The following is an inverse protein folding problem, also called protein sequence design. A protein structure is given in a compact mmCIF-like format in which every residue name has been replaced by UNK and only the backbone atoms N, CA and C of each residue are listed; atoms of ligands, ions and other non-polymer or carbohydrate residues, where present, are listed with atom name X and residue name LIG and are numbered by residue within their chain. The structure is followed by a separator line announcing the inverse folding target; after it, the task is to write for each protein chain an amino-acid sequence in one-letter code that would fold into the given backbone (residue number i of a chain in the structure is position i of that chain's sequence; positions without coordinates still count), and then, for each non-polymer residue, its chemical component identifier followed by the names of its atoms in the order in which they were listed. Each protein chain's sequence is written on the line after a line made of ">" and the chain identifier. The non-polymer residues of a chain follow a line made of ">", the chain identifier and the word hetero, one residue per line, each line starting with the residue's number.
data_IF_609087633346
#
_entry.id   IF_609087633346
#
_cell.length_a   1.000
_cell.length_b   1.000
_cell.length_c   1.000
_cell.angle_alpha   90.00
_cell.angle_beta   90.00
_cell.angle_gamma   90.00
#
_symmetry.space_group_name_H-M   'P 1'
#
loop_
_entity.id
_entity.type
_entity.pdbx_description
1 polymer ?
#
# COMPACT_ATOMS: atom_id res chain seq x y z
N UNK A 1 -14.79 -11.64 2.57
CA UNK A 1 -15.53 -9.77 2.33
C UNK A 1 -16.54 -9.54 1.22
N UNK A 2 -17.32 -8.82 1.79
CA UNK A 2 -18.47 -8.20 1.63
C UNK A 2 -18.23 -7.34 0.63
N UNK A 3 -18.75 -6.67 -0.37
CA UNK A 3 -19.04 -5.75 -0.97
C UNK A 3 -20.13 -5.46 -1.42
N UNK A 4 -20.23 -3.93 -0.98
CA UNK A 4 -21.98 -3.61 -1.14
C UNK A 4 -21.68 -3.31 -2.85
N UNK A 5 -22.68 -3.43 -3.35
CA UNK A 5 -23.40 -2.89 -4.90
C UNK A 5 -23.96 -1.17 -4.78
N UNK A 6 -24.27 -0.59 -3.93
CA UNK A 6 -24.33 0.84 -3.53
C UNK A 6 -23.34 0.87 -2.40
N UNK A 7 -22.25 1.98 -2.48
CA UNK A 7 -21.47 2.35 -1.73
C UNK A 7 -21.44 3.51 -1.59
N UNK A 8 -21.64 3.95 -2.45
CA UNK A 8 -21.05 5.72 -2.31
C UNK A 8 -22.76 6.14 -3.49
N UNK A 9 -22.99 7.35 -2.22
CA UNK A 9 -24.44 8.34 -3.21
C UNK A 9 -24.18 9.30 -4.77
N UNK A 10 -22.95 9.12 -5.21
CA UNK A 10 -22.25 9.50 -6.58
C UNK A 10 -21.90 8.31 -7.05
N UNK A 11 -21.63 7.32 -7.00
CA UNK A 11 -20.84 6.36 -7.43
C UNK A 11 -20.78 6.43 -9.21
N UNK A 12 -22.12 6.62 -9.68
CA UNK A 12 -22.51 6.52 -11.51
C UNK A 12 -21.75 7.78 -11.93
N UNK A 13 -21.98 8.87 -10.93
CA UNK A 13 -20.94 10.52 -11.72
C UNK A 13 -19.55 9.26 -11.78
N UNK A 14 -18.90 8.93 -10.26
CA UNK A 14 -17.70 8.67 -10.35
C UNK A 14 -17.06 7.36 -11.12
N UNK A 15 -17.78 6.73 -11.49
CA UNK A 15 -17.19 5.33 -12.20
C UNK A 15 -17.36 6.11 -13.50
N UNK A 16 -18.14 7.23 -14.23
CA UNK A 16 -18.29 7.44 -15.48
C UNK A 16 -17.26 8.61 -15.78
N UNK A 17 -16.79 9.21 -14.59
CA UNK A 17 -15.74 10.19 -14.78
C UNK A 17 -14.20 8.76 -14.64
N UNK A 18 -13.99 8.05 -14.16
CA UNK A 18 -12.90 7.12 -14.01
C UNK A 18 -13.10 6.07 -14.93
N UNK A 19 -13.79 5.72 -16.21
CA UNK A 19 -14.04 5.12 -17.31
C UNK A 19 -13.36 5.94 -18.33
N UNK A 20 -14.21 7.13 -17.89
CA UNK A 20 -13.48 8.85 -19.08
C UNK A 20 -12.40 8.73 -19.13
N UNK A 21 -11.33 8.48 -17.81
CA UNK A 21 -10.42 8.82 -17.74
C UNK A 21 -8.96 8.22 -18.57
N UNK A 22 -8.14 9.68 -19.06
CA UNK A 22 -7.40 9.03 -20.05
C UNK A 22 -6.08 7.94 -19.65
N UNK A 23 -5.44 7.41 -20.70
CA UNK A 23 -4.01 6.77 -19.98
C UNK A 23 -2.98 7.36 -19.76
N UNK A 24 -2.98 8.36 -20.47
CA UNK A 24 -1.63 9.28 -19.43
C UNK A 24 -1.95 9.98 -17.95
N UNK A 25 -3.24 10.11 -17.73
CA UNK A 25 -3.68 9.99 -15.89
C UNK A 25 -3.45 8.84 -15.88
N UNK A 26 -3.97 8.07 -16.01
CA UNK A 26 -3.77 6.59 -15.22
C UNK A 26 -2.08 6.04 -15.03
N UNK A 27 -1.27 6.39 -16.15
CA UNK A 27 0.35 6.37 -16.17
C UNK A 27 0.90 7.42 -15.08
N UNK A 28 0.29 8.56 -14.93
CA UNK A 28 1.18 9.56 -14.19
C UNK A 28 0.86 9.25 -12.51
N UNK A 29 -0.27 8.75 -12.72
CA UNK A 29 -1.14 8.35 -11.10
C UNK A 29 -0.30 6.81 -10.71
N UNK A 30 -0.07 6.17 -11.18
CA UNK A 30 0.46 4.89 -11.23
C UNK A 30 2.04 5.35 -10.46
N UNK A 31 2.50 6.21 -11.16
CA UNK A 31 4.10 6.49 -11.02
C UNK A 31 4.16 6.86 -10.28
N UNK A 32 3.16 7.99 -9.74
CA UNK A 32 3.02 8.60 -8.22
C UNK A 32 2.97 7.29 -7.06
N UNK A 33 1.82 6.65 -7.11
CA UNK A 33 2.03 4.99 -6.23
C UNK A 33 3.39 4.64 -6.00
N UNK A 34 3.66 4.62 -7.12
CA UNK A 34 5.51 3.55 -7.30
C UNK A 34 6.09 4.35 -6.84
N UNK A 35 6.31 5.38 -7.01
CA UNK A 35 7.60 6.52 -5.90
C UNK A 35 6.58 6.32 -4.10
N UNK A 36 5.19 6.18 -4.07
CA UNK A 36 5.22 6.48 -2.89
C UNK A 36 5.61 4.77 -2.12
N UNK A 37 5.04 3.71 -2.62
CA UNK A 37 5.77 2.46 -2.10
C UNK A 37 7.15 2.30 -1.97
N UNK A 38 8.07 2.58 -3.22
CA UNK A 38 9.33 2.92 -2.78
C UNK A 38 9.44 3.75 -1.92
N UNK A 39 8.94 4.68 -1.55
CA UNK A 39 9.43 5.76 -0.23
C UNK A 39 9.30 4.93 1.07
N UNK A 40 7.90 4.65 1.25
CA UNK A 40 7.53 3.69 2.24
C UNK A 40 8.38 2.46 2.66
N UNK A 41 8.52 1.94 1.90
CA UNK A 41 9.50 0.47 1.49
C UNK A 41 11.03 1.21 1.91
N UNK A 42 11.54 2.34 1.62
CA UNK A 42 12.64 3.14 2.46
C UNK A 42 12.53 3.32 3.87
N UNK A 43 11.66 3.89 4.58
CA UNK A 43 11.21 3.99 5.58
C UNK A 43 11.57 2.88 6.57
N UNK A 44 10.66 1.89 6.13
CA UNK A 44 10.41 0.47 6.20
C UNK A 44 12.03 -0.10 6.64
N UNK A 45 13.10 -0.05 5.72
CA UNK A 45 14.64 -0.18 5.55
C UNK A 45 14.84 0.48 7.06
N UNK A 46 14.40 2.05 6.94
CA UNK A 46 15.38 3.22 8.10
C UNK A 46 14.97 2.48 9.20
N UNK A 47 13.63 2.36 9.39
CA UNK A 47 13.12 1.52 10.61
C UNK A 47 13.94 0.31 11.38
N UNK A 48 14.07 -0.47 10.79
CA UNK A 48 14.85 -1.63 10.29
C UNK A 48 16.25 -1.54 10.86
N UNK A 49 17.06 -0.37 10.59
CA UNK A 49 17.99 -0.34 11.02
C UNK A 49 19.01 -0.54 9.18
N UNK A 50 18.54 -0.60 8.27
CA UNK A 50 18.82 -1.61 6.98
C UNK A 50 19.01 -0.46 5.99
N UNK A 51 20.06 -0.65 5.03
CA UNK A 51 20.74 -0.04 4.09
C UNK A 51 19.41 0.56 3.13
N UNK A 52 18.99 2.28 2.92
CA UNK A 52 18.06 2.78 2.06
C UNK A 52 18.60 3.18 1.05
N UNK A 53 19.68 3.36 0.57
CA UNK A 53 20.70 4.01 -0.48
C UNK A 53 20.04 3.29 -2.26
N UNK A 54 20.24 1.98 -1.59
CA UNK A 54 19.77 1.09 -3.05
C UNK A 54 17.81 1.64 -3.78
N UNK A 55 17.04 1.94 -2.85
CA UNK A 55 16.02 2.10 -2.90
C UNK A 55 15.73 3.56 -3.36
N UNK A 56 16.30 4.50 -2.50
CA UNK A 56 16.25 5.86 -2.96
C UNK A 56 16.97 6.60 -4.50
N UNK A 57 18.17 5.42 -4.69
CA UNK A 57 18.28 5.55 -6.47
C UNK A 57 16.96 5.41 -7.15
N UNK A 58 16.03 4.69 -6.68
CA UNK A 58 14.92 3.97 -7.95
C UNK A 58 14.31 5.20 -7.75
N UNK A 59 13.72 5.54 -6.85
CA UNK A 59 12.75 6.29 -6.44
C UNK A 59 12.99 7.85 -7.64
N UNK A 60 13.82 8.09 -7.92
CA UNK A 60 14.38 9.19 -8.19
C UNK A 60 14.27 9.12 -10.15
N UNK A 61 14.16 7.77 -10.49
CA UNK A 61 13.89 7.56 -11.84
C UNK A 61 12.56 6.62 -12.30
N UNK A 62 11.58 6.85 -10.97
CA UNK A 62 10.28 6.22 -11.54
C UNK A 62 9.78 7.55 -13.06
N UNK A 63 9.18 6.64 -13.71
CA UNK A 63 8.69 7.82 -15.06
C UNK A 63 7.19 6.99 -14.35
N UNK A 64 6.23 7.96 -15.84
CA UNK A 64 5.08 7.51 -16.12
C UNK A 64 4.94 6.30 -16.61
N UNK A 65 3.48 5.81 -15.78
CA UNK A 65 3.84 4.09 -16.29
C UNK A 65 4.76 3.33 -16.20
N UNK A 66 5.96 3.25 -15.18
CA UNK A 66 6.74 2.56 -15.10
C UNK A 66 7.43 1.68 -15.63
N UNK A 67 7.59 2.24 -16.81
CA UNK A 67 7.84 1.74 -17.86
C UNK A 67 9.74 0.41 -17.88
N UNK A 68 10.33 0.77 -16.82
CA UNK A 68 11.57 -0.08 -15.95
C UNK A 68 11.23 -0.88 -15.08
N UNK A 69 9.61 -1.07 -15.16
CA UNK A 69 9.64 -1.92 -14.01
C UNK A 69 10.31 -1.82 -12.70
N UNK A 70 10.50 -0.65 -12.21
CA UNK A 70 10.99 0.25 -11.35
C UNK A 70 10.69 -0.28 -9.60
N UNK A 71 9.22 -0.78 -9.60
CA UNK A 71 8.47 -1.20 -8.49
C UNK A 71 8.87 -2.79 -8.41
N UNK A 72 9.03 -3.44 -9.48
CA UNK A 72 9.48 -4.62 -9.04
C UNK A 72 10.75 -4.90 -8.69
N UNK A 73 11.45 -4.19 -9.28
CA UNK A 73 13.02 -4.14 -9.07
C UNK A 73 13.41 -3.53 -7.29
N UNK A 74 12.44 -2.64 -7.08
CA UNK A 74 12.92 -2.25 -6.12
C UNK A 74 12.36 -3.22 -4.81
N UNK A 75 10.90 -4.11 -5.04
CA UNK A 75 10.94 -5.03 -4.29
C UNK A 75 11.82 -6.26 -4.07
N UNK A 76 12.44 -6.21 -5.14
CA UNK A 76 13.47 -7.61 -5.44
C UNK A 76 14.60 -6.94 -4.16
N UNK A 77 14.95 -5.80 -4.16
CA UNK A 77 16.06 -5.28 -3.42
C UNK A 77 15.58 -4.70 -2.40
N UNK A 78 14.48 -4.48 -1.54
CA UNK A 78 13.82 -4.71 -0.48
C UNK A 78 13.45 -5.93 0.48
N UNK A 79 13.22 -7.04 0.04
CA UNK A 79 12.73 -8.42 0.41
C UNK A 79 13.86 -8.76 0.78
N UNK A 80 15.20 -8.64 0.01
CA UNK A 80 16.29 -8.80 0.96
C UNK A 80 16.91 -8.56 1.82
N UNK A 81 17.37 -6.97 2.08
CA UNK A 81 17.14 -6.07 3.02
C UNK A 81 16.48 -6.21 4.30
N UNK A 82 14.99 -6.57 4.20
CA UNK A 82 14.56 -6.33 5.47
C UNK A 82 15.06 -8.14 6.35
N UNK A 83 14.56 -8.89 5.06
CA UNK A 83 14.04 -10.30 5.87
C UNK A 83 15.72 -11.10 5.90
N UNK A 84 16.41 -10.25 4.51
CA UNK A 84 18.12 -10.83 4.49
C UNK A 84 17.98 -12.46 3.64
N UNK A 85 18.94 -12.20 2.80
CA UNK A 85 19.24 -13.03 1.13
C UNK A 85 18.47 -13.97 1.11
N UNK A 86 18.69 -14.74 1.54
CA UNK A 86 18.05 -16.06 1.42
C UNK A 86 16.46 -16.35 1.81
N UNK A 87 16.26 -14.96 2.27
CA UNK A 87 14.42 -15.00 1.78
C UNK A 87 13.63 -14.98 0.54
N UNK A 88 12.79 -15.06 0.47
CA UNK A 88 12.41 -15.67 -0.84
C UNK A 88 10.60 -15.68 -0.87
N UNK A 89 10.37 -14.56 -1.64
CA UNK A 89 8.57 -14.04 -1.55
C UNK A 89 7.81 -14.80 -2.21
N UNK A 90 7.11 -15.62 -1.64
CA UNK A 90 6.65 -16.98 -1.88
C UNK A 90 4.60 -16.68 -1.65
N UNK A 91 3.82 -16.82 -2.28
CA UNK A 91 2.34 -16.61 -2.53
C UNK A 91 1.80 -18.01 -1.46
N UNK A 92 2.11 -19.35 -2.24
CA UNK A 92 1.98 -20.67 -0.94
C UNK A 92 3.34 -20.67 -0.18
N UNK A 93 3.90 -19.67 0.37
CA UNK A 93 4.60 -20.31 1.21
C UNK A 93 4.70 -20.57 2.63
N UNK A 94 5.00 -20.85 3.74
CA UNK A 94 4.93 -20.36 5.39
C UNK A 94 5.66 -19.34 5.69
N UNK A 95 5.19 -19.89 7.20
CA UNK A 95 6.09 -18.65 7.69
C UNK A 95 5.71 -17.47 8.11
N UNK A 96 7.05 -16.95 7.58
CA UNK A 96 6.99 -15.50 7.29
C UNK A 96 6.15 -14.81 6.02
N UNK A 97 6.08 -15.68 4.96
CA UNK A 97 5.16 -15.56 3.65
C UNK A 97 3.80 -15.77 3.98
N UNK A 98 3.06 -16.87 4.97
CA UNK A 98 1.71 -16.22 5.55
C UNK A 98 1.18 -15.59 6.48
N UNK A 99 2.41 -15.01 6.89
CA UNK A 99 2.11 -13.66 7.85
C UNK A 99 1.82 -12.64 6.92
N UNK A 100 2.62 -12.41 5.66
CA UNK A 100 2.71 -11.00 4.76
C UNK A 100 1.12 -11.22 3.79
N UNK A 101 0.99 -12.59 3.87
CA UNK A 101 -0.24 -12.99 3.18
C UNK A 101 -1.57 -12.96 4.04
N UNK A 102 -1.36 -12.92 5.38
CA UNK A 102 -2.63 -12.74 5.74
C UNK A 102 -2.88 -11.20 5.97
N UNK A 103 -1.37 -10.39 6.63
CA UNK A 103 -1.67 -8.82 6.42
C UNK A 103 -2.01 -8.15 5.09
N UNK A 104 -1.53 -8.83 4.90
CA UNK A 104 -1.98 -8.31 2.49
C UNK A 104 -3.63 -7.91 2.59
N UNK A 105 -3.73 -9.55 3.15
CA UNK A 105 -5.39 -9.51 2.98
C UNK A 105 -5.90 -8.84 3.74
N UNK A 106 -6.05 -8.49 4.69
CA UNK A 106 -6.39 -7.13 6.29
C UNK A 106 -6.36 -6.02 5.38
N UNK A 107 -5.54 -5.69 5.33
CA UNK A 107 -4.75 -4.54 4.36
C UNK A 107 -5.96 -4.23 3.10
N UNK A 108 -6.09 -5.45 2.07
CA UNK A 108 -6.56 -4.93 1.19
C UNK A 108 -8.29 -5.23 1.46
N UNK A 109 -8.11 -5.53 2.44
CA UNK A 109 -10.16 -5.20 3.07
C UNK A 109 -10.41 -3.97 3.25
N UNK A 110 -9.54 -3.60 3.80
CA UNK A 110 -9.81 -1.71 4.06
C UNK A 110 -9.30 -1.16 3.05
N UNK A 111 -8.54 -1.18 2.09
CA UNK A 111 -8.39 -0.55 0.85
C UNK A 111 -9.71 -0.84 -0.02
N UNK A 112 -10.42 -1.96 -0.34
CA UNK A 112 -11.45 -2.37 -0.97
C UNK A 112 -12.61 -1.38 -0.58
N UNK A 113 -12.98 -1.40 0.81
CA UNK A 113 -13.77 -0.73 1.50
C UNK A 113 -13.42 0.73 1.41
N UNK A 114 -12.38 1.48 1.13
CA UNK A 114 -12.08 2.65 0.79
C UNK A 114 -12.78 2.98 -0.58
N UNK A 115 -12.15 2.46 -1.61
CA UNK A 115 -12.39 2.38 -2.84
C UNK A 115 -14.01 2.49 -3.32
N UNK A 116 -14.59 1.47 -2.80
CA UNK A 116 -16.08 1.14 -2.40
C UNK A 116 -16.98 2.56 -2.09
N UNK A 117 -16.51 3.51 -0.77
CA UNK A 117 -16.12 4.03 0.21
C UNK A 117 -16.49 5.52 -0.91
N UNK A 118 -15.10 5.43 -1.67
CA UNK A 118 -15.02 6.94 -2.15
C UNK A 118 -15.99 6.96 -3.72
N UNK A 119 -16.70 5.85 -4.34
CA UNK A 119 -17.65 5.44 -5.21
C UNK A 119 -16.70 5.34 -6.58
N UNK A 120 -15.67 4.51 -6.03
CA UNK A 120 -14.82 4.00 -7.22
C UNK A 120 -15.18 2.54 -7.52
N UNK A 121 -14.88 2.09 -8.89
CA UNK A 121 -14.84 0.59 -9.25
C UNK A 121 -13.92 0.02 -9.45
N UNK A 122 -14.35 -1.23 -8.08
CA UNK A 122 -12.74 -1.76 -8.15
C UNK A 122 -12.18 -2.56 -9.08
N UNK A 123 -12.93 -3.00 -10.10
CA UNK A 123 -11.94 -3.57 -11.58
C UNK A 123 -11.12 -2.63 -12.66
N UNK A 124 -11.63 -1.71 -11.92
CA UNK A 124 -11.30 -0.18 -12.92
C UNK A 124 -9.46 0.32 -12.42
N UNK A 125 -8.45 0.01 -12.54
CA UNK A 125 -7.10 -0.25 -12.16
C UNK A 125 -6.45 1.21 -12.96
N UNK A 126 -5.51 1.59 -12.60
CA UNK A 126 -4.73 2.23 -12.78
C UNK A 126 -3.33 1.71 -13.87
N UNK A 127 -2.60 0.33 -13.26
CA UNK A 127 -2.33 -0.32 -13.73
C UNK A 127 -2.22 -2.10 -14.37
N UNK A 128 -2.66 -2.71 -13.17
CA UNK A 128 -3.43 -3.92 -13.14
C UNK A 128 -4.33 -4.01 -14.28
N UNK A 129 -4.16 -5.33 -15.20
CA UNK A 129 -4.85 -5.17 -15.90
C UNK A 129 -5.37 -6.63 -16.31
N UNK A 130 -5.03 -7.62 -15.33
CA UNK A 130 -5.91 -9.20 -15.23
C UNK A 130 -7.09 -9.45 -15.08
N UNK A 131 -7.76 -10.01 -16.34
CA UNK A 131 -8.85 -10.36 -16.10
C UNK A 131 -9.83 -11.35 -15.34
N UNK A 132 -8.67 -12.31 -14.38
CA UNK A 132 -9.14 -12.85 -13.33
C UNK A 132 -9.37 -12.30 -12.51
N UNK A 133 -9.02 -10.61 -11.96
CA UNK A 133 -8.67 -10.44 -10.81
C UNK A 133 -9.75 -8.44 -11.03
N UNK A 134 -11.04 -9.05 -9.84
CA UNK A 134 -11.72 -7.93 -9.84
C UNK A 134 -11.71 -6.82 -8.72
N UNK A 135 -10.03 -7.09 -8.37
CA UNK A 135 -9.97 -5.94 -7.35
C UNK A 135 -8.86 -5.17 -7.84
N UNK A 136 -8.34 -5.21 -9.04
CA UNK A 136 -7.71 -4.38 -9.83
C UNK A 136 -7.28 -2.89 -9.08
N UNK A 137 -7.86 -2.27 -9.04
CA UNK A 137 -7.41 -0.55 -8.53
C UNK A 137 -7.06 -0.91 -7.15
N UNK A 138 -7.81 -1.76 -6.03
CA UNK A 138 -7.74 -2.36 -4.57
C UNK A 138 -6.33 -2.38 -4.84
N UNK A 139 -5.24 -3.62 -5.15
CA UNK A 139 -4.45 -4.06 -5.49
C UNK A 139 -3.51 -2.84 -5.63
N UNK A 140 -3.69 -2.12 -6.83
CA UNK A 140 -2.94 -0.73 -7.23
C UNK A 140 -2.73 0.38 -5.54
N UNK A 141 -4.15 0.67 -5.13
CA UNK A 141 -4.03 1.52 -4.39
C UNK A 141 -3.18 1.26 -2.58
N UNK A 142 -3.21 -0.22 -2.86
CA UNK A 142 -2.46 -0.83 -1.06
C UNK A 142 -1.05 -0.15 -1.52
N UNK A 143 -0.57 -0.50 -2.77
CA UNK A 143 0.79 -0.73 -2.55
C UNK A 143 1.56 0.19 -1.84
N UNK A 144 1.45 1.54 -1.38
CA UNK A 144 1.99 2.66 -0.68
C UNK A 144 2.13 2.15 0.81
N UNK A 145 0.81 1.22 1.11
CA UNK A 145 0.63 0.90 2.84
C UNK A 145 1.48 -0.53 2.69
N UNK A 146 1.57 -1.62 2.15
CA UNK A 146 2.28 -2.80 2.08
C UNK A 146 3.36 -2.80 2.80
N UNK A 147 4.65 -1.97 3.37
CA UNK A 147 5.77 -1.58 3.97
C UNK A 147 5.82 -1.62 5.35
N UNK A 148 4.14 -1.22 5.77
CA UNK A 148 3.46 -1.56 7.04
C UNK A 148 3.95 -2.59 7.56
N UNK A 149 2.88 -3.67 6.88
CA UNK A 149 2.80 -4.93 7.00
C UNK A 149 4.12 -5.71 6.99
N UNK A 150 4.73 -5.25 6.59
CA UNK A 150 6.66 -6.03 6.29
C UNK A 150 6.98 -5.80 7.49
N UNK A 151 7.20 -4.10 8.17
CA UNK A 151 7.85 -3.90 8.69
C UNK A 151 7.38 -4.56 10.27
N UNK A 152 5.90 -4.86 10.33
CA UNK A 152 5.12 -5.55 11.62
C UNK A 152 5.63 -7.25 11.74
N UNK A 153 5.83 -7.47 10.57
CA UNK A 153 5.96 -9.20 10.25
C UNK A 153 7.78 -9.38 10.82
N UNK A 154 8.05 -8.00 9.98
CA UNK A 154 9.85 -8.43 10.73
C UNK A 154 10.12 -8.03 12.22
N UNK A 155 8.91 -7.11 13.21
CA UNK A 155 9.10 -6.96 14.30
C UNK A 155 8.63 -8.26 14.85
N UNK A 156 7.77 -9.04 14.51
CA UNK A 156 7.31 -10.33 15.23
C UNK A 156 8.34 -11.08 15.02
N UNK A 157 8.96 -11.42 13.76
CA UNK A 157 9.82 -12.46 13.36
C UNK A 157 11.34 -12.25 14.83
N UNK A 158 11.15 -10.85 14.93
CA UNK A 158 12.52 -10.17 15.77
C UNK A 158 12.15 -10.92 17.14
N UNK A 159 11.17 -10.70 17.79
CA UNK A 159 10.56 -11.45 18.80
C UNK A 159 10.22 -13.24 18.43
N UNK A 160 10.63 -13.98 17.56
CA UNK A 160 11.22 -15.22 17.18
C UNK A 160 9.30 -15.93 16.64
N UNK A 161 8.58 -14.77 16.57
CA UNK A 161 7.12 -15.16 15.85
C UNK A 161 7.22 -15.24 14.66
N UNK A 162 6.86 -16.40 14.16
CA UNK A 162 7.32 -16.99 12.66
C UNK A 162 6.27 -17.32 12.08
N UNK A 163 4.74 -17.59 12.95
CA UNK A 163 3.48 -18.53 12.14
C UNK A 163 2.66 -17.67 12.80
N UNK A 164 1.33 -17.93 11.56
CA UNK A 164 0.11 -17.76 11.89
C UNK A 164 -0.74 -17.96 13.25
N UNK A 165 -0.84 -17.52 14.07
CA UNK A 165 -1.56 -17.73 15.85
C UNK A 165 -2.85 -16.66 15.60
N UNK A 166 -3.81 -17.14 16.46
CA UNK A 166 -4.40 -15.86 16.60
C UNK A 166 -4.23 -14.23 17.57
N UNK A 167 -2.75 -14.45 17.93
CA UNK A 167 -1.82 -13.29 18.48
C UNK A 167 -1.14 -12.57 17.30
N UNK A 168 -0.91 -12.84 16.61
CA UNK A 168 -0.11 -12.50 15.22
C UNK A 168 -1.01 -11.97 14.65
N UNK A 169 -2.14 -12.46 14.10
CA UNK A 169 -3.57 -12.12 13.38
C UNK A 169 -3.82 -11.05 13.83
N UNK A 170 -3.88 -11.20 15.59
CA UNK A 170 -4.22 -9.42 16.32
C UNK A 170 -3.33 -8.21 15.95
N UNK A 171 -1.82 -8.59 15.85
CA UNK A 171 -1.19 -7.76 15.80
C UNK A 171 -1.06 -7.45 14.29
N UNK A 172 -1.07 -7.97 13.30
CA UNK A 172 -1.32 -7.88 11.83
C UNK A 172 -3.06 -7.03 11.32
N UNK A 173 -3.35 -7.06 12.45
CA UNK A 173 -4.51 -6.57 12.19
C UNK A 173 -5.05 -5.13 12.74
N UNK A 174 -4.13 -4.62 13.85
CA UNK A 174 -4.03 -3.89 14.56
C UNK A 174 -3.18 -2.73 13.92
N UNK A 175 -2.34 -2.79 12.67
CA UNK A 175 -1.55 -2.34 12.00
C UNK A 175 -2.24 -0.99 11.35
N UNK A 176 -3.99 -1.56 10.59
CA UNK A 176 -4.93 -0.52 10.35
C UNK A 176 -5.30 0.74 10.87
N UNK A 177 -4.74 0.44 12.33
CA UNK A 177 -4.59 1.77 13.26
C UNK A 177 -3.85 2.67 14.06
N UNK A 178 -2.31 1.69 13.03
CA UNK A 178 -1.13 2.39 13.58
C UNK A 178 -1.01 3.86 12.93
N UNK A 179 -0.51 4.65 13.64
CA UNK A 179 -0.40 6.29 12.78
C UNK A 179 0.97 6.35 11.32
N UNK A 180 0.30 6.98 11.07
CA UNK A 180 1.11 7.31 9.58
C UNK A 180 1.06 8.92 9.23
N UNK A 181 1.99 9.40 9.08
CA UNK A 181 2.52 10.78 8.62
C UNK A 181 1.72 11.30 7.03
N UNK A 182 1.14 12.51 7.20
CA UNK A 182 -0.29 12.33 5.89
C UNK A 182 0.09 14.37 5.96
N UNK A 183 -0.04 15.18 4.92
CA UNK A 183 -0.34 16.65 4.85
C UNK A 183 -1.24 17.05 5.65
N UNK A 184 -2.20 16.29 6.54
CA UNK A 184 -2.63 17.12 7.85
C UNK A 184 -2.65 16.01 8.75
N UNK A 185 -1.33 15.71 9.43
CA UNK A 185 -0.71 15.14 10.56
C UNK A 185 -0.98 13.99 10.33
N UNK A 186 -0.53 13.35 11.83
CA UNK A 186 -0.74 11.84 11.66
C UNK A 186 -1.96 11.22 11.53
N UNK A 187 -2.17 10.56 10.76
CA UNK A 187 -3.47 9.42 10.98
C UNK A 187 -3.63 8.46 11.03
N UNK A 188 -4.42 7.22 11.25
CA UNK A 188 -4.21 5.78 11.33
C UNK A 188 -4.29 5.07 9.64
N UNK A 189 -3.67 3.99 9.39
CA UNK A 189 -3.38 3.78 7.99
C UNK A 189 -5.02 3.75 7.39
N UNK A 190 -5.49 3.30 7.76
CA UNK A 190 -7.14 2.75 7.01
C UNK A 190 -7.68 4.18 6.97
N UNK A 191 -7.61 5.29 7.67
CA UNK A 191 -7.84 6.69 7.03
C UNK A 191 -6.94 7.31 6.25
N UNK A 192 -5.62 6.85 6.11
CA UNK A 192 -5.12 7.12 4.98
C UNK A 192 -5.37 6.85 3.49
N UNK A 193 -5.82 5.22 3.79
CA UNK A 193 -6.00 4.35 2.51
C UNK A 193 -7.92 5.12 1.97
N UNK A 194 -8.36 6.04 2.85
CA UNK A 194 -9.77 6.65 2.46
C UNK A 194 -9.22 8.03 2.03
N UNK A 195 -9.02 8.47 2.60
CA UNK A 195 -7.62 9.88 1.49
C UNK A 195 -7.82 9.51 0.21
N UNK A 196 -6.54 8.65 0.12
CA UNK A 196 -6.17 8.32 -0.93
C UNK A 196 -7.11 7.64 -2.01
N UNK A 197 -8.04 7.17 -1.87
CA UNK A 197 -9.26 6.81 -2.74
C UNK A 197 -10.17 7.91 -2.93
N UNK A 198 -10.45 8.54 -2.01
CA UNK A 198 -11.28 9.81 -1.95
C UNK A 198 -10.39 11.00 -3.01
N UNK A 199 -8.72 11.31 -2.72
CA UNK A 199 -8.01 12.11 -3.51
C UNK A 199 -8.55 11.69 -4.95
N UNK A 200 -8.26 10.56 -5.19
CA UNK A 200 -8.41 9.64 -6.60
C UNK A 200 -9.58 9.93 -7.60
N UNK A 201 -10.52 9.99 -6.39
CA UNK A 201 -12.29 10.32 -7.31
C UNK A 201 -12.21 11.66 -7.34
N UNK A 202 -11.41 13.04 -6.72
CA UNK A 202 -11.29 14.08 -7.30
C UNK A 202 -10.58 14.32 -8.46
N UNK A 203 -9.61 13.26 -8.18
CA UNK A 203 -8.55 13.58 -9.96
C UNK A 203 -9.67 13.26 -10.89
N UNK A 204 -10.36 12.22 -10.53
CA UNK A 204 -11.04 12.07 -12.01
C UNK A 204 -12.04 12.51 -12.18
N UNK A 205 -12.58 13.94 -11.32
CA UNK A 205 -13.63 14.83 -11.54
C UNK A 205 -13.21 15.76 -11.79
N UNK A 206 -11.72 16.13 -12.28
CA UNK A 206 -11.20 17.26 -12.26
C UNK A 206 -11.15 18.60 -11.52
N UNK A 207 -11.42 17.89 -9.71
CA UNK A 207 -11.34 18.93 -8.63
C UNK A 207 -10.15 18.84 -7.89
N UNK A 208 -9.05 18.07 -7.98
CA UNK A 208 -7.64 17.91 -7.70
C UNK A 208 -6.86 17.37 -8.88
N UNK A 209 -5.18 17.69 -9.00
CA UNK A 209 -4.53 17.04 -9.36
C UNK A 209 -3.90 15.96 -9.03
N UNK A 210 -3.64 16.03 -7.95
CA UNK A 210 -2.29 14.60 -7.25
C UNK A 210 -2.84 13.97 -6.34
N UNK A 211 -2.51 12.72 -5.99
CA UNK A 211 -3.41 11.99 -5.20
C UNK A 211 -2.73 12.42 -3.82
N UNK A 212 -3.64 12.12 -2.85
CA UNK A 212 -3.45 12.30 -1.32
C UNK A 212 -2.63 11.35 -0.75
N UNK A 213 -1.18 11.26 -0.80
CA UNK A 213 -0.36 9.85 -0.47
C UNK A 213 0.40 10.39 0.86
N UNK A 214 0.54 9.08 1.55
CA UNK A 214 1.38 9.09 3.00
C UNK A 214 3.09 9.64 2.56
N UNK A 215 3.00 10.82 3.23
CA UNK A 215 4.18 10.85 3.41
C UNK A 215 5.22 10.11 4.16
N UNK A 216 6.41 9.86 3.75
CA UNK A 216 7.33 9.65 3.95
C UNK A 216 8.26 9.51 5.48
N UNK A 217 7.28 8.82 6.37
CA UNK A 217 7.41 8.71 8.00
C UNK A 217 8.76 8.95 8.90
N UNK A 218 9.37 9.46 9.67
CA UNK A 218 10.67 10.08 10.01
C UNK A 218 10.44 8.60 11.09
N UNK A 219 11.65 8.19 11.35
CA UNK A 219 11.81 7.08 12.09
C UNK A 219 11.08 6.74 14.03
N UNK A 220 10.78 7.86 14.17
CA UNK A 220 10.31 8.24 15.60
C UNK A 220 8.92 7.63 15.54
N UNK A 221 8.34 7.89 14.80
CA UNK A 221 6.67 7.85 14.70
C UNK A 221 6.08 6.26 14.75
N UNK A 222 6.92 5.48 14.01
CA UNK A 222 6.96 4.05 13.72
C UNK A 222 7.73 3.10 15.02
N UNK A 223 8.92 3.73 15.07
CA UNK A 223 9.78 3.20 17.17
C UNK A 223 8.39 3.66 17.74
N UNK A 224 7.95 4.96 18.06
CA UNK A 224 7.54 5.12 19.38
C UNK A 224 6.02 4.58 19.96
N UNK A 225 5.38 4.13 18.67
CA UNK A 225 3.81 2.93 18.54
C UNK A 225 4.34 1.60 19.16
N UNK A 226 5.86 1.30 18.78
CA UNK A 226 6.08 -0.13 18.89
C UNK A 226 6.76 -0.16 20.35
N UNK A 227 6.84 0.84 21.02
CA UNK A 227 7.70 0.46 22.24
C UNK A 227 6.56 0.54 23.47
N UNK A 228 5.29 1.38 22.99
CA UNK A 228 4.32 1.19 24.04
C UNK A 228 3.41 0.02 23.91
N UNK A 229 4.20 -1.21 24.18
CA UNK A 229 3.56 -2.48 24.77
C UNK A 229 4.16 -3.12 25.34
#
# INVERSE_FOLDING_TARGET
>A
MLMPIDGNYQQAKRFDAQIAASKPTHKRLWAEIVRSKLQQQASALEAAGAPVAPLSALINKVRSGDPDNLEAQGARRYWGLLFGEDFRRDQSGDGLNAMLNYGYTVMRAATARAVVGAGLHPTLGLFHSNEGNAMRLVDDLMEPFRPVIDLRVWLLRRQNEVFITPETKRALVRTLYDDMQTNSGATPVMVCMQRLATSLSQVYLGEREKLDLPLPSLPLGLAASLVDE
#
